data_IF_320774643773
#
_entry.id   IF_320774643773
#
_cell.length_a   1.000
_cell.length_b   1.000
_cell.length_c   1.000
_cell.angle_alpha   90.00
_cell.angle_beta   90.00
_cell.angle_gamma   90.00
#
_symmetry.space_group_name_H-M   'P 1'
#
loop_
_entity.id
_entity.type
_entity.pdbx_description
1 polymer ?
#
# COMPACT_ATOMS: atom_id res chain seq x y z
N UNK A 1 -6.85 -17.59 0.57
CA UNK A 1 -6.95 -16.47 1.31
C UNK A 1 -8.53 -15.83 1.92
N UNK A 2 -9.03 -15.34 3.01
CA UNK A 2 -10.23 -14.76 3.15
C UNK A 2 -10.24 -13.74 2.93
N UNK A 3 -11.19 -12.33 2.49
CA UNK A 3 -11.43 -11.39 2.60
C UNK A 3 -10.48 -10.82 3.52
N UNK A 4 -10.67 -10.87 4.78
CA UNK A 4 -10.42 -10.82 5.53
C UNK A 4 -8.69 -10.55 5.97
N UNK A 5 -8.04 -11.43 5.11
CA UNK A 5 -6.73 -11.45 5.40
C UNK A 5 -6.21 -10.85 4.33
N UNK A 6 -6.66 -10.63 3.43
CA UNK A 6 -6.10 -9.38 1.86
C UNK A 6 -6.19 -8.31 2.54
N UNK A 7 -7.32 -7.85 3.45
CA UNK A 7 -7.16 -6.74 3.62
C UNK A 7 -6.39 -6.22 4.41
N UNK A 8 -6.54 -7.41 6.25
CA UNK A 8 -5.26 -7.33 6.76
C UNK A 8 -3.73 -6.94 5.91
N UNK A 9 -3.49 -7.86 5.16
CA UNK A 9 -1.95 -7.43 4.71
C UNK A 9 -2.01 -6.18 3.54
N UNK A 10 -2.98 -6.08 3.17
CA UNK A 10 -3.17 -4.96 2.13
C UNK A 10 -2.80 -3.36 3.44
N UNK A 11 -3.55 -3.76 4.79
CA UNK A 11 -2.99 -2.71 5.48
C UNK A 11 -1.40 -3.10 5.82
N UNK A 12 -1.42 -3.94 6.28
CA UNK A 12 -0.11 -4.40 6.86
C UNK A 12 1.11 -3.44 5.81
N UNK A 13 1.37 -3.42 4.72
CA UNK A 13 1.69 -2.81 3.31
C UNK A 13 1.37 -1.53 3.64
N UNK A 14 0.85 -1.17 3.51
CA UNK A 14 0.00 0.47 3.50
C UNK A 14 0.65 0.93 4.45
N UNK A 15 0.75 0.65 5.78
CA UNK A 15 1.44 0.91 7.16
C UNK A 15 2.70 1.05 6.58
N UNK A 16 3.55 0.13 6.02
CA UNK A 16 5.20 -0.03 6.02
C UNK A 16 5.16 1.14 5.56
N UNK A 17 4.54 0.95 3.89
CA UNK A 17 4.63 2.44 2.85
C UNK A 17 4.65 3.66 3.85
N UNK A 18 3.70 3.72 4.75
CA UNK A 18 3.75 5.40 5.13
C UNK A 18 4.80 5.29 6.27
N UNK A 19 5.22 4.25 7.38
CA UNK A 19 6.54 4.58 7.78
C UNK A 19 7.53 5.16 6.80
N UNK A 20 8.06 4.46 5.85
CA UNK A 20 9.11 4.75 5.07
C UNK A 20 8.59 6.36 4.36
N UNK A 21 7.51 6.53 3.96
CA UNK A 21 6.67 7.80 3.21
C UNK A 21 7.45 9.10 4.52
N UNK A 22 7.22 8.76 5.80
CA UNK A 22 7.34 9.79 6.63
C UNK A 22 8.78 9.67 7.56
N UNK A 23 9.52 8.93 7.11
CA UNK A 23 11.12 8.73 7.45
C UNK A 23 11.90 9.95 6.68
N UNK A 24 12.76 10.33 7.20
CA UNK A 24 13.72 11.44 7.65
C UNK A 24 14.81 11.19 6.35
N UNK A 25 15.09 9.81 6.18
CA UNK A 25 15.92 9.43 5.09
C UNK A 25 15.23 8.97 4.15
N UNK A 26 13.82 8.79 4.17
CA UNK A 26 13.34 8.83 2.45
C UNK A 26 13.44 9.68 1.43
N UNK A 27 14.26 9.15 0.54
CA UNK A 27 14.48 9.95 -0.40
C UNK A 27 13.69 9.66 -2.07
N UNK A 28 12.53 8.52 -1.60
CA UNK A 28 11.75 8.65 -2.66
C UNK A 28 9.85 9.22 -2.47
N UNK A 29 9.66 9.73 -3.76
CA UNK A 29 8.63 10.38 -3.41
C UNK A 29 6.91 8.77 -3.29
N UNK A 30 6.37 9.74 -2.84
CA UNK A 30 5.22 8.48 -2.90
C UNK A 30 4.83 7.75 -4.00
N UNK A 31 4.69 8.38 -5.22
CA UNK A 31 4.97 7.80 -6.55
C UNK A 31 5.93 6.59 -6.53
N UNK A 32 7.21 6.48 -6.13
CA UNK A 32 8.12 5.82 -6.06
C UNK A 32 7.85 4.46 -4.94
N UNK A 33 7.55 5.09 -4.13
CA UNK A 33 7.26 3.82 -2.94
C UNK A 33 6.21 3.08 -3.21
N UNK A 34 4.89 3.77 -4.10
CA UNK A 34 3.58 2.70 -4.67
C UNK A 34 4.26 1.99 -5.47
N UNK A 35 5.04 1.96 -6.46
CA UNK A 35 6.23 0.97 -7.24
C UNK A 35 6.28 0.13 -6.14
N UNK A 36 7.47 0.52 -5.75
CA UNK A 36 8.22 -0.34 -4.60
C UNK A 36 7.13 -1.36 -4.33
N UNK A 37 6.36 -0.86 -3.65
CA UNK A 37 5.76 -1.97 -2.55
C UNK A 37 4.43 -2.15 -3.78
N UNK A 38 4.06 -1.88 -4.88
CA UNK A 38 2.84 -2.28 -5.96
C UNK A 38 3.16 -4.30 -6.48
N UNK A 39 4.72 -4.42 -6.15
CA UNK A 39 5.18 -6.62 -6.44
C UNK A 39 4.56 -6.97 -5.39
N UNK A 40 4.75 -6.47 -4.11
CA UNK A 40 4.05 -6.76 -2.63
C UNK A 40 2.76 -6.99 -2.54
N UNK A 41 1.76 -5.92 -3.40
CA UNK A 41 0.85 -6.23 -3.19
C UNK A 41 -0.64 -6.71 -4.22
N UNK A 42 0.55 -6.71 -5.65
CA UNK A 42 -0.30 -7.45 -6.63
C UNK A 42 -0.82 -8.42 -6.45
N UNK A 43 -0.43 -9.79 -6.02
CA UNK A 43 -1.63 -10.99 -5.76
C UNK A 43 -2.82 -10.91 -4.64
N UNK A 44 -2.94 -9.74 -4.19
CA UNK A 44 -3.94 -8.80 -2.65
C UNK A 44 -4.65 -8.02 -3.95
N UNK A 45 -4.35 -7.69 -5.32
CA UNK A 45 -4.96 -6.42 -5.87
C UNK A 45 -6.20 -7.34 -6.87
N UNK A 46 -7.22 -6.71 -6.49
CA UNK A 46 -8.17 -6.89 -7.20
C UNK A 46 -8.25 -7.08 -8.71
N UNK A 47 -8.40 -7.73 -9.61
CA UNK A 47 -8.44 -8.00 -11.21
C UNK A 47 -8.76 -6.67 -11.87
N UNK A 48 -8.57 -6.00 -12.74
CA UNK A 48 -8.55 -5.14 -13.61
C UNK A 48 -8.46 -3.92 -12.79
N UNK A 49 -7.78 -3.95 -11.41
CA UNK A 49 -7.31 -2.42 -11.03
C UNK A 49 -5.96 -2.20 -11.13
N UNK A 50 -5.18 -0.90 -11.46
CA UNK A 50 -3.76 -0.69 -11.44
C UNK A 50 -3.40 -0.83 -9.82
N UNK A 51 -2.68 -1.76 -9.75
CA UNK A 51 -2.21 -2.32 -8.44
C UNK A 51 -1.39 -0.77 -7.21
N UNK A 52 -0.70 -0.17 -7.83
CA UNK A 52 -0.69 1.12 -7.32
C UNK A 52 -1.54 1.92 -7.03
N UNK A 53 -1.94 1.73 -7.66
CA UNK A 53 -3.52 2.74 -7.20
C UNK A 53 -4.63 2.66 -6.05
N UNK A 54 -5.16 0.86 -6.32
CA UNK A 54 -5.48 0.37 -5.23
C UNK A 54 -4.31 1.08 -4.23
N UNK A 55 -3.33 0.42 -3.94
CA UNK A 55 -2.57 0.31 -2.78
C UNK A 55 -2.62 2.24 -2.18
N UNK A 56 -2.68 3.15 -3.46
CA UNK A 56 -2.73 4.16 -2.73
C UNK A 56 -4.13 4.67 -1.99
N UNK A 57 -5.50 3.80 -2.73
CA UNK A 57 -6.38 4.19 -1.68
C UNK A 57 -6.56 3.53 0.24
N UNK A 58 -5.38 2.50 -0.10
CA UNK A 58 -5.42 1.29 1.30
C UNK A 58 -4.05 2.64 2.33
N UNK A 59 -3.37 3.25 1.26
CA UNK A 59 -2.50 4.35 2.34
C UNK A 59 -3.32 5.44 3.09
N UNK A 60 -4.41 6.01 2.08
CA UNK A 60 -4.90 7.24 1.94
C UNK A 60 -6.41 6.74 3.48
N UNK A 61 -6.79 5.14 3.58
CA UNK A 61 -7.30 4.68 4.39
C UNK A 61 -6.81 4.69 6.09
N UNK A 62 -5.89 3.82 5.76
CA UNK A 62 -4.63 3.80 6.55
C UNK A 62 -4.32 5.10 7.28
N UNK A 63 -3.94 6.19 6.72
CA UNK A 63 -3.66 7.59 7.13
C UNK A 63 -4.92 8.21 7.58
N UNK A 64 -6.05 7.82 7.62
CA UNK A 64 -7.16 8.46 8.14
C UNK A 64 -7.44 7.48 9.28
N UNK A 65 -7.36 6.50 9.77
CA UNK A 65 -7.19 5.44 11.03
C UNK A 65 -8.43 4.47 10.01
N UNK A 66 -8.82 4.59 9.59
CA UNK A 66 -9.79 3.50 8.66
C UNK A 66 -9.34 2.23 8.33
#
# INVERSE_FOLDING_TARGET
MTPEEVDNAARIIAKKLLTELRSKDNHHTLRQLLDKYANQAKPLCPSGHEVWLWLCVWVHRVAEGK
#
